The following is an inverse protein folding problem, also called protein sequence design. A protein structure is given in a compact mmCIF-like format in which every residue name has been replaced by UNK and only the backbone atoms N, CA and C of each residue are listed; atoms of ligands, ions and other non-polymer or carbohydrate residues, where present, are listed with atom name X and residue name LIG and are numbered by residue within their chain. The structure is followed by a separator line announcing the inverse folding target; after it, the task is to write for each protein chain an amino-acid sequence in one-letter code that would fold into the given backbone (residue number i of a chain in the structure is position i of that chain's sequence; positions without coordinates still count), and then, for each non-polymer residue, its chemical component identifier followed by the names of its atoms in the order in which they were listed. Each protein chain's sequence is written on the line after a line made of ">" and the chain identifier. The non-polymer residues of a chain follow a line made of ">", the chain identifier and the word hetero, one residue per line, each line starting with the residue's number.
data_IF_366079490830
#
_entry.id   IF_366079490830
#
_cell.length_a   1.000
_cell.length_b   1.000
_cell.length_c   1.000
_cell.angle_alpha   90.00
_cell.angle_beta   90.00
_cell.angle_gamma   90.00
#
_symmetry.space_group_name_H-M   'P 1'
#
loop_
_entity.id
_entity.type
_entity.pdbx_description
1 polymer ?
#
# COMPACT_ATOMS: atom_id res chain seq x y z
N UNK A 1 -15.75 -29.59 -9.80
CA UNK A 1 -14.85 -28.70 -9.61
C UNK A 1 -13.91 -27.85 -10.48
N UNK A 2 -14.08 -26.24 -10.75
CA UNK A 2 -13.02 -25.88 -11.65
C UNK A 2 -11.47 -25.19 -11.06
N UNK A 3 -10.71 -25.64 -11.30
CA UNK A 3 -9.66 -25.40 -11.05
C UNK A 3 -9.12 -24.14 -11.20
N UNK A 4 -8.43 -22.86 -10.55
CA UNK A 4 -8.06 -21.49 -10.53
C UNK A 4 -7.04 -21.72 -11.45
N UNK A 5 -7.66 -20.90 -12.67
CA UNK A 5 -6.42 -20.83 -13.76
C UNK A 5 -5.26 -19.56 -13.33
N UNK A 6 -3.86 -19.97 -12.69
CA UNK A 6 -2.82 -18.84 -12.51
C UNK A 6 -2.82 -18.56 -14.21
N UNK A 7 -2.78 -16.92 -13.80
CA UNK A 7 -2.81 -16.06 -15.12
C UNK A 7 -1.06 -16.05 -15.69
N UNK A 8 -0.72 -17.18 -16.41
CA UNK A 8 0.69 -16.65 -16.86
C UNK A 8 0.88 -15.89 -17.62
N UNK A 9 1.29 -14.55 -16.94
CA UNK A 9 1.54 -13.79 -17.48
C UNK A 9 3.29 -13.37 -18.14
N UNK A 10 3.26 -13.89 -19.47
CA UNK A 10 4.30 -13.32 -20.66
C UNK A 10 4.11 -12.09 -20.47
N UNK A 11 6.14 -11.78 -20.08
CA UNK A 11 6.81 -9.87 -20.01
C UNK A 11 6.60 -9.72 -21.80
N UNK A 12 5.67 -8.49 -21.70
CA UNK A 12 6.17 -7.60 -23.03
C UNK A 12 8.09 -7.53 -23.01
N UNK A 13 8.46 -7.34 -23.88
CA UNK A 13 9.79 -6.74 -24.23
C UNK A 13 10.10 -5.57 -23.49
N UNK A 14 12.01 -5.74 -23.23
CA UNK A 14 12.24 -4.69 -22.14
C UNK A 14 13.08 -3.59 -23.18
N UNK A 15 11.77 -2.48 -21.89
CA UNK A 15 12.42 -1.00 -21.43
C UNK A 15 14.06 -1.11 -21.65
N UNK A 16 14.77 -0.14 -22.27
CA UNK A 16 15.79 -0.24 -22.11
C UNK A 16 16.01 1.27 -20.97
N UNK A 17 16.93 1.64 -20.33
CA UNK A 17 17.47 3.06 -19.33
C UNK A 17 17.22 4.25 -19.96
N UNK A 18 16.84 4.22 -21.24
CA UNK A 18 16.90 5.41 -21.91
C UNK A 18 15.18 5.83 -21.85
N UNK A 19 14.26 4.56 -22.10
CA UNK A 19 12.90 4.79 -22.25
C UNK A 19 12.21 4.88 -21.32
N UNK A 20 12.91 4.47 -19.97
CA UNK A 20 12.43 5.00 -18.37
C UNK A 20 12.45 6.30 -18.52
N UNK A 21 13.57 6.65 -18.31
CA UNK A 21 13.80 8.29 -18.96
C UNK A 21 12.62 9.83 -19.01
N UNK A 22 12.01 9.16 -20.21
CA UNK A 22 11.90 9.84 -21.80
C UNK A 22 10.60 10.14 -21.36
N UNK A 23 9.42 9.15 -20.39
CA UNK A 23 8.72 9.28 -20.36
C UNK A 23 8.13 10.18 -19.27
N UNK A 24 8.77 10.81 -18.39
CA UNK A 24 8.79 11.46 -17.84
C UNK A 24 8.48 13.51 -17.49
N UNK A 25 8.92 13.86 -18.75
CA UNK A 25 9.23 15.48 -18.84
C UNK A 25 8.28 16.09 -19.92
N UNK A 26 6.88 15.65 -19.87
CA UNK A 26 5.77 16.57 -20.89
C UNK A 26 5.03 16.88 -19.54
N UNK A 27 5.00 17.91 -18.85
CA UNK A 27 4.24 18.44 -18.36
C UNK A 27 4.66 19.83 -17.27
N UNK A 28 5.26 20.78 -18.52
CA UNK A 28 5.55 22.16 -17.08
C UNK A 28 5.61 23.28 -18.59
N UNK A 29 5.26 23.81 -18.91
CA UNK A 29 4.99 25.61 -19.23
C UNK A 29 3.28 26.16 -19.29
N UNK A 30 3.70 27.23 -18.54
CA UNK A 30 3.09 28.33 -18.86
C UNK A 30 2.21 29.11 -17.67
N UNK A 31 3.05 30.18 -16.86
CA UNK A 31 2.05 31.82 -16.86
C UNK A 31 3.15 32.64 -15.59
N UNK A 32 3.39 33.34 -16.51
CA UNK A 32 4.15 35.10 -15.68
C UNK A 32 3.12 35.84 -16.10
N UNK A 33 3.24 36.72 -14.67
CA UNK A 33 3.03 38.33 -14.67
C UNK A 33 1.40 38.64 -14.35
N UNK A 34 1.96 39.53 -13.48
CA UNK A 34 0.95 40.55 -13.05
C UNK A 34 0.80 40.74 -11.41
N UNK A 35 1.64 41.63 -10.91
CA UNK A 35 1.78 42.55 -9.65
C UNK A 35 1.55 43.93 -10.37
N UNK A 36 1.05 44.80 -8.95
CA UNK A 36 0.20 44.76 -7.50
C UNK A 36 -0.09 45.46 -6.91
N UNK A 37 -1.23 45.69 -6.08
CA UNK A 37 -1.68 46.64 -4.83
C UNK A 37 -2.03 46.50 -3.34
N UNK A 38 -1.06 47.22 -2.88
CA UNK A 38 -1.25 47.00 -1.06
C UNK A 38 -2.15 47.48 -0.54
N UNK A 39 -3.42 47.05 0.64
CA UNK A 39 -3.87 47.30 1.31
C UNK A 39 -3.86 46.43 2.68
N UNK A 40 -3.79 47.23 3.55
CA UNK A 40 -3.64 46.53 5.20
C UNK A 40 -4.69 46.39 5.43
N UNK A 41 -5.55 45.25 6.26
CA UNK A 41 -6.84 45.47 7.29
C UNK A 41 -6.82 43.79 8.15
N UNK A 42 -6.26 44.10 9.44
CA UNK A 42 -7.03 43.16 10.48
C UNK A 42 -7.04 41.83 10.28
N UNK A 43 -6.40 41.40 11.16
CA UNK A 43 -6.35 39.98 11.76
C UNK A 43 -7.99 39.49 11.31
N UNK A 44 -8.16 38.38 10.76
CA UNK A 44 -8.54 37.39 10.86
C UNK A 44 -7.62 35.96 10.46
N UNK A 45 -7.28 35.03 11.14
CA UNK A 45 -6.43 34.08 10.84
C UNK A 45 -7.15 33.50 9.36
N UNK A 46 -7.16 33.71 8.47
CA UNK A 46 -7.33 33.36 6.91
C UNK A 46 -6.44 31.90 6.97
N UNK A 47 -7.37 30.81 7.09
CA UNK A 47 -6.53 29.24 6.18
C UNK A 47 -5.99 29.37 5.04
N UNK A 48 -4.93 29.53 5.13
CA UNK A 48 -4.89 29.41 3.63
C UNK A 48 -5.00 28.77 2.92
N UNK A 49 -5.58 29.56 1.75
CA UNK A 49 -6.10 28.39 0.42
C UNK A 49 -5.42 27.24 0.09
N UNK A 50 -5.84 26.39 -0.12
CA UNK A 50 -5.04 25.07 -0.29
C UNK A 50 -5.24 24.84 -1.64
N UNK A 51 -5.90 25.58 -2.45
CA UNK A 51 -5.97 26.27 -3.80
C UNK A 51 -4.80 26.21 -4.59
N UNK A 52 -4.58 25.29 -5.25
CA UNK A 52 -3.04 25.70 -6.22
C UNK A 52 -2.24 24.57 -6.20
N UNK A 53 -2.33 24.04 -4.51
CA UNK A 53 -0.98 22.97 -4.39
C UNK A 53 -1.79 21.27 -4.51
N UNK A 54 -0.66 20.31 -4.95
CA UNK A 54 -1.49 19.31 -5.05
C UNK A 54 -1.78 18.69 -4.28
N UNK A 55 -2.56 17.53 -4.24
CA UNK A 55 -2.76 16.81 -2.71
C UNK A 55 -1.82 16.24 -2.20
N UNK A 56 -1.39 16.15 -0.95
CA UNK A 56 -0.35 15.82 -0.15
C UNK A 56 -0.47 14.29 -0.75
N UNK A 57 0.74 13.49 -0.31
CA UNK A 57 0.69 11.96 -0.99
C UNK A 57 1.78 10.80 0.26
N UNK A 58 1.37 10.01 0.88
CA UNK A 58 2.27 9.20 1.41
C UNK A 58 2.46 7.78 0.77
N UNK A 59 2.76 6.96 0.09
CA UNK A 59 2.25 5.45 -0.78
C UNK A 59 2.12 4.95 0.73
N UNK A 60 1.56 4.13 0.55
CA UNK A 60 0.88 2.93 1.79
C UNK A 60 1.64 1.75 1.38
N UNK A 61 1.68 1.29 -0.19
CA UNK A 61 2.18 -0.24 -0.55
C UNK A 61 2.73 -0.12 -2.03
N UNK A 62 4.51 -0.05 -1.80
CA UNK A 62 5.07 -0.35 -2.58
C UNK A 62 5.80 -1.31 -2.24
N UNK A 63 7.24 -2.42 -3.17
CA UNK A 63 7.70 -3.29 -2.94
C UNK A 63 9.03 -3.07 -3.43
N UNK A 64 9.90 -3.06 -2.76
CA UNK A 64 11.46 -3.23 -3.12
C UNK A 64 12.19 -4.03 -3.17
N UNK A 65 13.08 -4.44 -3.83
CA UNK A 65 14.25 -5.69 -3.98
C UNK A 65 15.37 -5.21 -4.75
N UNK A 66 16.58 -5.68 -4.55
CA UNK A 66 17.61 -5.68 -5.75
C UNK A 66 18.34 -6.84 -5.88
N UNK A 67 19.41 -6.88 -7.35
CA UNK A 67 20.05 -8.40 -7.53
C UNK A 67 21.32 -8.26 -6.85
N UNK A 68 21.67 -8.88 -5.70
CA UNK A 68 22.70 -8.49 -4.70
C UNK A 68 23.11 -9.98 -3.91
N UNK A 69 24.12 -10.30 -3.96
CA UNK A 69 24.63 -10.89 -3.36
C UNK A 69 24.46 -11.19 -1.99
N UNK A 70 24.55 -10.10 -1.05
CA UNK A 70 24.42 -9.36 0.16
C UNK A 70 23.20 -10.10 0.33
N UNK A 71 21.73 -9.91 -0.45
CA UNK A 71 20.86 -10.04 -0.26
C UNK A 71 19.85 -11.00 -1.15
N UNK A 72 20.07 -12.37 -1.04
CA UNK A 72 19.87 -13.01 -2.20
C UNK A 72 18.31 -13.71 -1.64
N UNK A 73 17.71 -13.37 -2.99
CA UNK A 73 16.50 -13.89 -3.41
C UNK A 73 16.12 -15.92 -2.29
N UNK A 74 15.09 -15.85 -1.59
CA UNK A 74 14.83 -17.09 -1.04
C UNK A 74 14.72 -18.18 -2.14
N UNK A 75 15.57 -19.75 -1.89
CA UNK A 75 15.25 -20.86 -2.52
C UNK A 75 13.96 -20.83 -3.09
N UNK A 76 13.84 -21.20 -4.04
CA UNK A 76 12.68 -21.80 -5.11
C UNK A 76 11.86 -20.43 -5.55
N UNK A 77 12.12 -18.82 -4.88
CA UNK A 77 11.49 -17.81 -5.17
C UNK A 77 11.35 -17.44 -6.48
N UNK A 78 10.31 -17.12 -7.75
CA UNK A 78 10.21 -16.27 -8.63
C UNK A 78 11.38 -15.03 -8.42
N UNK A 79 12.34 -15.54 -9.34
CA UNK A 79 13.39 -13.96 -9.23
C UNK A 79 13.02 -13.28 -10.33
N UNK A 80 12.53 -11.62 -9.71
CA UNK A 80 12.40 -10.73 -10.31
C UNK A 80 13.09 -10.66 -11.87
N UNK A 81 12.75 -9.57 -13.05
CA UNK A 81 13.51 -9.87 -13.93
C UNK A 81 14.17 -8.72 -13.67
N UNK A 82 14.30 -7.56 -13.20
CA UNK A 82 14.98 -6.25 -13.07
C UNK A 82 15.26 -5.78 -11.25
N UNK A 83 15.70 -4.78 -11.12
CA UNK A 83 15.82 -4.18 -9.98
C UNK A 83 14.64 -2.91 -10.05
N UNK A 84 14.18 -3.32 -8.43
CA UNK A 84 13.28 -1.96 -8.26
C UNK A 84 13.70 -1.40 -6.34
N UNK A 85 15.06 -1.06 -7.14
CA UNK A 85 15.58 -0.81 -5.39
C UNK A 85 15.19 0.91 -4.53
N UNK A 86 15.45 0.81 -3.80
CA UNK A 86 15.03 1.84 -2.69
C UNK A 86 15.58 3.55 -3.32
N UNK A 87 16.58 3.39 -3.96
CA UNK A 87 17.12 4.25 -4.83
C UNK A 87 16.42 4.74 -5.91
N UNK A 88 15.97 3.87 -6.85
CA UNK A 88 15.03 3.95 -8.00
C UNK A 88 13.71 4.52 -7.08
N UNK A 89 13.09 4.31 -6.11
CA UNK A 89 11.80 4.48 -5.72
C UNK A 89 12.02 6.13 -4.79
N UNK A 90 13.04 6.34 -4.47
CA UNK A 90 13.37 7.95 -4.34
C UNK A 90 13.36 8.83 -5.47
N UNK A 91 13.84 8.31 -6.62
CA UNK A 91 14.13 8.84 -7.14
C UNK A 91 12.45 9.51 -8.25
N UNK A 92 11.83 8.38 -8.35
CA UNK A 92 10.58 8.15 -8.29
C UNK A 92 9.10 9.14 -7.68
N UNK A 93 9.73 8.46 -6.74
CA UNK A 93 8.72 9.59 -5.41
C UNK A 93 9.12 11.13 -5.21
N UNK A 94 10.61 11.69 -5.81
CA UNK A 94 10.61 12.88 -5.62
C UNK A 94 10.42 13.62 -6.90
N UNK A 95 10.23 12.94 -8.52
CA UNK A 95 9.66 13.17 -9.53
C UNK A 95 7.92 13.49 -9.18
N UNK A 96 7.40 12.51 -8.78
CA UNK A 96 6.10 12.73 -8.44
C UNK A 96 5.20 13.68 -7.11
N UNK A 97 6.48 14.29 -6.34
CA UNK A 97 5.55 14.95 -5.04
C UNK A 97 5.49 14.00 -4.11
N UNK A 98 5.82 12.71 -4.32
CA UNK A 98 5.64 11.43 -2.59
C UNK A 98 6.38 11.75 -1.77
N UNK A 99 5.92 12.32 -0.29
CA UNK A 99 6.36 12.60 0.54
C UNK A 99 6.84 11.54 1.10
N UNK A 100 6.23 10.71 1.78
CA UNK A 100 7.23 9.01 2.71
C UNK A 100 6.38 8.16 1.93
N UNK A 101 7.02 6.48 2.01
CA UNK A 101 6.32 5.42 1.63
C UNK A 101 6.50 4.50 2.70
N UNK A 102 5.34 3.48 2.84
CA UNK A 102 5.31 2.89 3.36
C UNK A 102 5.84 1.18 2.66
N UNK A 103 6.77 0.78 2.83
CA UNK A 103 7.33 -0.33 2.13
C UNK A 103 6.91 -2.19 2.62
N UNK A 104 6.11 -2.73 1.88
CA UNK A 104 6.01 -3.87 2.35
C UNK A 104 6.87 -5.06 1.74
N UNK A 105 7.27 -6.05 2.91
CA UNK A 105 8.37 -6.88 2.32
C UNK A 105 7.89 -7.44 1.35
N UNK A 106 8.69 -7.90 0.16
CA UNK A 106 8.04 -8.86 -0.84
C UNK A 106 8.52 -10.28 -0.07
N UNK A 107 7.47 -10.85 -1.30
CA UNK A 107 7.54 -12.08 -1.20
C UNK A 107 8.73 -13.21 -1.72
N UNK A 108 9.90 -12.42 -2.55
CA UNK A 108 10.72 -12.60 -2.93
C UNK A 108 12.25 -13.57 -2.17
N UNK A 109 11.66 -12.70 -1.09
CA UNK A 109 12.44 -12.47 0.29
C UNK A 109 12.12 -13.91 0.92
N UNK A 110 10.57 -14.35 1.12
CA UNK A 110 9.66 -15.10 2.05
C UNK A 110 10.12 -14.37 3.05
N UNK A 111 10.91 -14.89 4.43
CA UNK A 111 10.92 -14.55 5.85
C UNK A 111 11.91 -13.58 6.05
N UNK A 112 13.46 -13.77 4.84
CA UNK A 112 14.58 -12.67 5.26
C UNK A 112 14.11 -11.65 4.77
N UNK A 113 13.72 -10.15 5.87
CA UNK A 113 13.92 -8.92 5.95
C UNK A 113 14.90 -8.12 6.01
N UNK A 114 16.23 -8.66 5.71
CA UNK A 114 17.70 -8.34 5.41
C UNK A 114 17.92 -7.15 4.90
N UNK A 115 17.02 -6.91 3.39
CA UNK A 115 17.38 -5.97 2.40
C UNK A 115 16.43 -4.83 2.90
N UNK A 116 15.55 -4.70 3.11
CA UNK A 116 14.10 -4.09 3.40
C UNK A 116 15.09 -3.30 5.05
N UNK A 117 15.19 -4.14 5.86
CA UNK A 117 16.03 -3.73 7.33
C UNK A 117 17.29 -2.53 6.88
N UNK A 118 17.99 -2.60 5.75
CA UNK A 118 19.12 -2.41 5.59
C UNK A 118 18.74 -0.77 5.07
N UNK A 119 17.36 -1.04 4.14
CA UNK A 119 16.91 0.24 3.50
C UNK A 119 16.30 1.38 4.42
N UNK A 120 15.60 0.41 5.87
CA UNK A 120 14.91 1.64 6.40
C UNK A 120 16.14 2.36 7.70
N UNK A 121 17.23 1.54 8.02
CA UNK A 121 18.27 1.92 8.43
C UNK A 121 19.10 3.62 7.89
N UNK A 122 18.71 3.00 6.44
CA UNK A 122 19.91 4.51 5.41
C UNK A 122 19.04 5.23 5.10
N UNK A 123 17.28 5.43 5.41
CA UNK A 123 16.14 6.39 5.57
C UNK A 123 14.95 6.24 5.98
N UNK A 124 15.49 6.45 7.47
CA UNK A 124 14.73 5.90 8.35
C UNK A 124 13.81 7.31 8.64
N UNK A 125 13.91 8.18 8.07
CA UNK A 125 12.69 9.48 7.84
C UNK A 125 11.73 9.58 6.74
N UNK A 126 12.44 8.69 5.90
CA UNK A 126 11.70 8.35 4.43
C UNK A 126 10.82 7.27 4.48
N UNK A 127 11.17 6.26 4.86
CA UNK A 127 10.58 4.83 4.78
C UNK A 127 10.30 4.36 6.00
N UNK A 128 9.06 3.55 6.15
CA UNK A 128 8.25 2.45 7.02
C UNK A 128 8.54 1.32 6.34
N UNK A 129 8.82 0.33 7.47
CA UNK A 129 8.42 -0.75 6.59
C UNK A 129 7.59 -2.10 7.45
N UNK A 130 7.06 -2.69 6.38
CA UNK A 130 5.98 -3.84 7.16
C UNK A 130 6.18 -5.50 6.61
N UNK A 131 7.53 -5.70 7.91
CA UNK A 131 7.96 -6.85 7.47
C UNK A 131 7.13 -8.35 7.15
N UNK A 132 8.04 -9.34 6.99
CA UNK A 132 7.21 -10.70 6.86
C UNK A 132 7.38 -11.55 7.97
N UNK A 133 6.84 -12.37 8.32
CA UNK A 133 7.76 -13.90 9.54
C UNK A 133 6.93 -14.75 8.69
N UNK A 134 7.49 -16.06 9.11
CA UNK A 134 6.79 -17.01 8.98
C UNK A 134 5.29 -17.68 9.87
N UNK A 135 3.94 -17.56 9.31
CA UNK A 135 2.99 -18.20 10.08
C UNK A 135 2.89 -19.44 10.60
N UNK A 136 3.52 -19.86 9.87
CA UNK A 136 3.87 -21.85 10.26
C UNK A 136 5.00 -21.91 11.36
N UNK A 137 5.39 -20.93 12.06
CA UNK A 137 6.38 -21.29 12.72
C UNK A 137 6.21 -20.77 14.17
N UNK A 138 6.08 -21.59 14.86
CA UNK A 138 5.69 -21.26 16.25
C UNK A 138 6.54 -19.95 16.93
N UNK A 139 7.92 -19.69 16.61
CA UNK A 139 8.56 -18.60 17.12
C UNK A 139 8.28 -17.02 16.56
N UNK A 140 7.65 -17.17 15.19
CA UNK A 140 6.94 -15.78 14.62
C UNK A 140 6.67 -14.81 15.48
N UNK A 141 5.68 -14.99 16.75
CA UNK A 141 5.79 -13.74 17.03
C UNK A 141 7.64 -13.13 18.10
N UNK A 142 8.11 -14.08 18.53
CA UNK A 142 9.35 -13.50 18.58
C UNK A 142 10.38 -13.03 17.62
N UNK A 143 10.05 -13.66 16.30
CA UNK A 143 10.77 -13.11 15.29
C UNK A 143 10.27 -11.78 14.77
N UNK A 144 8.70 -11.29 15.33
CA UNK A 144 8.18 -10.21 15.03
C UNK A 144 8.80 -9.22 15.90
N UNK A 145 8.33 -10.12 16.89
CA UNK A 145 9.21 -8.81 18.57
C UNK A 145 10.93 -8.23 17.83
N UNK A 146 11.90 -8.87 17.44
CA UNK A 146 13.02 -8.88 17.00
C UNK A 146 13.09 -7.67 16.19
N UNK A 147 12.54 -7.86 14.72
CA UNK A 147 12.11 -7.19 13.65
C UNK A 147 11.53 -5.27 13.90
N UNK A 148 10.28 -5.51 14.88
CA UNK A 148 10.06 -4.55 15.51
C UNK A 148 10.70 -3.66 16.28
N UNK A 149 11.41 -4.42 17.40
CA UNK A 149 12.38 -3.48 18.34
C UNK A 149 13.73 -3.59 17.94
N UNK A 150 14.04 -4.22 17.53
CA UNK A 150 15.74 -4.14 16.85
C UNK A 150 16.22 -3.67 15.62
N UNK A 151 15.09 -4.03 14.40
CA UNK A 151 15.30 -3.40 12.98
C UNK A 151 14.64 -2.24 12.63
N UNK A 152 13.78 -2.01 13.43
CA UNK A 152 12.98 -0.71 13.18
C UNK A 152 12.12 -0.81 12.32
N UNK A 153 10.96 -2.60 12.14
CA UNK A 153 9.79 -2.35 11.31
C UNK A 153 8.96 -2.00 11.70
N UNK A 154 7.70 -0.94 11.53
CA UNK A 154 6.13 -0.80 12.13
C UNK A 154 5.37 -1.50 11.37
N UNK A 155 5.50 -2.60 11.25
CA UNK A 155 4.20 -3.12 10.66
C UNK A 155 4.53 -4.59 10.25
N UNK A 156 3.87 -5.98 9.74
CA UNK A 156 3.35 -7.20 9.45
C UNK A 156 2.95 -7.56 8.69
N UNK A 157 2.90 -8.01 7.43
CA UNK A 157 2.38 -8.26 6.36
C UNK A 157 2.29 -10.16 6.62
N UNK A 158 0.85 -10.48 6.18
CA UNK A 158 -0.17 -12.18 6.30
C UNK A 158 -0.72 -12.32 4.63
N UNK A 159 0.14 -13.25 4.18
CA UNK A 159 -0.84 -13.41 3.22
C UNK A 159 -1.55 -15.34 3.11
N UNK A 160 -2.54 -14.83 3.66
CA UNK A 160 -3.42 -16.23 3.96
C UNK A 160 -3.43 -17.70 2.53
N UNK A 161 -3.59 -16.67 2.06
CA UNK A 161 -4.07 -17.50 0.70
C UNK A 161 -2.82 -18.23 0.00
N UNK A 162 -1.27 -17.77 0.36
CA UNK A 162 -0.65 -17.67 -0.50
C UNK A 162 0.98 -18.72 0.09
N UNK A 163 0.35 -19.80 1.44
CA UNK A 163 0.95 -20.11 2.16
C UNK A 163 1.60 -21.42 1.33
N UNK A 164 2.86 -22.43 1.53
CA UNK A 164 2.77 -23.46 0.75
C UNK A 164 2.28 -25.08 1.55
N UNK A 165 1.81 -24.94 2.79
CA UNK A 165 0.87 -25.42 3.65
C UNK A 165 -0.13 -25.63 3.29
N UNK A 166 -0.92 -24.59 3.00
CA UNK A 166 -2.35 -24.50 3.26
C UNK A 166 -2.96 -23.40 3.76
N UNK A 167 -3.84 -23.63 4.57
CA UNK A 167 -4.67 -22.93 5.38
C UNK A 167 -4.03 -22.50 6.96
N UNK A 168 -3.17 -22.32 6.98
CA UNK A 168 -2.68 -21.21 8.24
C UNK A 168 -3.45 -20.74 8.79
N UNK A 169 -4.83 -19.65 7.78
CA UNK A 169 -5.35 -18.63 8.98
C UNK A 169 -6.49 -19.18 9.99
N UNK A 170 -6.62 -20.10 10.01
CA UNK A 170 -7.66 -20.75 11.21
C UNK A 170 -6.43 -21.79 11.89
N UNK A 171 -5.50 -22.36 12.08
CA UNK A 171 -4.17 -22.55 12.01
C UNK A 171 -4.02 -22.30 14.00
N UNK A 172 -3.55 -22.79 15.07
CA UNK A 172 -3.58 -22.55 16.15
C UNK A 172 -2.08 -21.23 16.17
N UNK A 173 -1.14 -21.03 15.35
CA UNK A 173 -0.45 -20.30 15.54
C UNK A 173 -1.26 -18.63 15.24
N UNK A 174 -2.24 -18.61 14.65
CA UNK A 174 -2.46 -17.36 14.26
C UNK A 174 -3.46 -16.57 15.78
N UNK A 175 -3.91 -16.74 16.64
CA UNK A 175 -3.87 -16.21 17.34
C UNK A 175 -2.90 -15.52 18.63
N UNK A 176 -1.67 -16.76 18.92
CA UNK A 176 -0.42 -16.02 19.43
C UNK A 176 -0.01 -14.78 18.44
N UNK A 177 -0.02 -14.84 17.28
CA UNK A 177 0.75 -13.82 16.36
C UNK A 177 -0.23 -12.35 16.33
N UNK A 178 -1.14 -12.80 16.45
CA UNK A 178 -2.29 -11.86 16.42
C UNK A 178 -2.13 -10.55 17.67
N UNK A 179 -1.98 -11.32 18.63
CA UNK A 179 -2.26 -11.46 20.18
C UNK A 179 -0.60 -10.83 20.08
N UNK A 180 0.39 -10.83 19.87
CA UNK A 180 1.76 -10.36 19.68
C UNK A 180 1.71 -8.80 18.82
N UNK A 181 1.33 -8.76 17.96
CA UNK A 181 0.96 -7.92 17.16
C UNK A 181 0.32 -6.61 18.23
N UNK A 182 -1.19 -6.81 18.90
CA UNK A 182 -1.54 -5.84 19.38
C UNK A 182 -0.54 -5.46 20.82
N UNK A 183 -0.18 -6.34 21.40
CA UNK A 183 1.02 -5.98 22.17
C UNK A 183 1.99 -5.15 21.58
N UNK A 184 2.49 -5.58 20.83
CA UNK A 184 3.62 -4.56 20.24
C UNK A 184 3.21 -3.59 19.37
N UNK A 185 1.77 -3.00 19.58
CA UNK A 185 1.61 -1.85 18.33
C UNK A 185 1.22 -1.99 17.23
N UNK A 186 1.94 -3.28 16.94
CA UNK A 186 2.51 -2.95 15.38
C UNK A 186 1.20 -3.35 14.53
N UNK A 187 0.92 -2.65 13.60
CA UNK A 187 -0.31 -3.22 12.56
C UNK A 187 -0.46 -4.34 11.71
N UNK A 188 -1.72 -5.22 11.57
CA UNK A 188 -1.04 -5.95 10.75
C UNK A 188 -1.74 -5.76 9.36
N UNK A 189 -0.90 -6.17 8.25
CA UNK A 189 -1.54 -5.80 7.00
C UNK A 189 -1.93 -7.61 6.28
N UNK A 190 -2.71 -7.76 5.84
CA UNK A 190 -3.59 -9.05 5.34
C UNK A 190 -3.49 -8.77 3.94
N UNK A 191 -2.70 -9.27 2.98
CA UNK A 191 -3.44 -9.78 1.50
C UNK A 191 -3.83 -11.21 1.58
N UNK A 192 -5.71 -10.67 1.56
CA UNK A 192 -6.49 -12.07 1.57
C UNK A 192 -7.15 -12.09 0.31
N UNK A 193 -8.18 -12.61 -0.08
CA UNK A 193 -8.87 -12.63 -1.19
C UNK A 193 -10.59 -12.29 -0.04
N UNK A 194 -10.92 -11.45 -0.77
CA UNK A 194 -12.73 -11.31 -0.44
C UNK A 194 -13.67 -12.29 0.32
N UNK A 195 -13.61 -13.27 -0.46
CA UNK A 195 -14.01 -14.62 -0.04
C UNK A 195 -13.55 -14.93 1.30
N UNK A 196 -12.75 -15.10 1.44
CA UNK A 196 -12.05 -15.38 2.86
C UNK A 196 -11.97 -14.39 4.14
N UNK A 197 -12.31 -13.19 4.02
CA UNK A 197 -12.62 -12.24 4.80
C UNK A 197 -13.79 -12.81 5.84
N UNK A 198 -14.82 -13.97 6.24
CA UNK A 198 -15.38 -14.41 7.16
C UNK A 198 -14.38 -14.95 8.17
N UNK A 199 -13.15 -15.67 8.07
CA UNK A 199 -12.59 -16.26 8.36
C UNK A 199 -11.68 -15.72 9.40
N UNK A 200 -11.74 -14.24 9.28
CA UNK A 200 -10.75 -13.34 9.97
C UNK A 200 -11.74 -12.78 11.59
N UNK A 201 -13.16 -13.20 11.36
CA UNK A 201 -13.55 -12.21 12.25
C UNK A 201 -13.39 -13.08 13.70
N UNK A 202 -13.30 -14.31 13.91
CA UNK A 202 -13.03 -14.49 15.41
C UNK A 202 -11.27 -14.10 15.95
N UNK A 203 -10.49 -13.46 14.76
CA UNK A 203 -9.38 -12.98 15.24
C UNK A 203 -8.93 -11.42 15.18
N UNK A 204 -10.22 -11.07 14.84
CA UNK A 204 -10.89 -9.25 14.99
C UNK A 204 -11.43 -9.07 16.73
N UNK A 205 -12.48 -9.96 16.63
CA UNK A 205 -13.38 -9.98 17.72
C UNK A 205 -12.30 -10.40 19.28
N UNK A 206 -11.52 -11.12 19.09
CA UNK A 206 -10.16 -11.33 19.66
C UNK A 206 -9.18 -10.09 20.23
N UNK A 207 -8.76 -9.12 19.33
CA UNK A 207 -8.07 -8.22 19.39
C UNK A 207 -8.37 -6.63 19.00
N UNK A 208 -9.46 -6.21 19.36
CA UNK A 208 -10.45 -5.02 19.18
C UNK A 208 -9.07 -4.01 18.91
N UNK A 209 -8.02 -4.09 19.93
CA UNK A 209 -7.40 -2.88 19.98
C UNK A 209 -6.35 -3.09 18.74
N UNK A 210 -6.05 -4.04 18.10
CA UNK A 210 -5.50 -4.28 17.07
C UNK A 210 -5.43 -3.14 15.83
N UNK A 211 -4.81 -2.92 14.73
CA UNK A 211 -5.00 -2.00 13.92
C UNK A 211 -4.87 -3.17 12.62
N UNK A 212 -5.59 -3.37 11.93
CA UNK A 212 -5.39 -4.17 10.89
C UNK A 212 -5.67 -3.77 9.06
N UNK A 213 -4.81 -3.49 8.31
CA UNK A 213 -5.29 -3.00 6.84
C UNK A 213 -5.35 -4.27 5.99
N UNK A 214 -6.29 -3.89 5.03
CA UNK A 214 -6.82 -5.53 4.09
C UNK A 214 -5.89 -4.24 3.05
N UNK A 215 -5.00 -5.46 2.28
CA UNK A 215 -4.50 -5.03 1.03
C UNK A 215 -5.58 -5.33 -0.32
N UNK A 216 -5.36 -4.01 -0.90
CA UNK A 216 -6.42 -4.54 -2.24
C UNK A 216 -7.34 -4.78 -2.20
N UNK A 217 -8.26 -3.52 -1.73
CA UNK A 217 -9.49 -3.95 -1.60
C UNK A 217 -9.89 -5.67 -1.33
N UNK A 218 -8.93 -6.66 -0.81
CA UNK A 218 -9.62 -8.07 -0.45
C UNK A 218 -9.51 -8.14 -2.36
N UNK A 219 -8.64 -8.22 -2.76
CA UNK A 219 -8.69 -8.63 -4.01
C UNK A 219 -10.39 -8.78 -4.98
N UNK A 220 -11.35 -7.61 -4.42
CA UNK A 220 -12.83 -7.94 -4.24
C UNK A 220 -12.87 -7.73 -6.21
N UNK A 221 -13.37 -8.62 -7.15
CA UNK A 221 -13.53 -8.89 -8.12
C UNK A 221 -14.99 -7.61 -8.49
N UNK A 222 -14.49 -7.15 -9.63
CA UNK A 222 -15.51 -5.93 -10.28
C UNK A 222 -16.61 -6.79 -10.95
N UNK A 223 -16.85 -7.84 -11.64
CA UNK A 223 -17.22 -8.17 -12.09
C UNK A 223 -18.11 -9.04 -11.42
N UNK A 224 -18.01 -9.37 -10.07
CA UNK A 224 -18.61 -9.79 -8.63
C UNK A 224 -19.08 -8.61 -7.90
N UNK A 225 -19.74 -7.34 -7.96
CA UNK A 225 -19.87 -6.58 -7.10
C UNK A 225 -20.67 -6.61 -5.69
N UNK A 226 -21.43 -7.77 -5.94
CA UNK A 226 -21.86 -8.15 -4.16
C UNK A 226 -20.58 -8.45 -3.34
N UNK A 227 -19.68 -9.53 -3.76
CA UNK A 227 -18.79 -10.18 -3.36
C UNK A 227 -17.79 -9.12 -2.29
N UNK A 228 -18.18 -7.43 -2.73
CA UNK A 228 -17.73 -6.36 -1.43
C UNK A 228 -18.11 -6.34 -0.54
N UNK A 229 -19.50 -6.80 -0.52
CA UNK A 229 -20.21 -6.61 0.95
C UNK A 229 -19.66 -6.93 2.22
N UNK A 230 -18.91 -8.09 1.73
CA UNK A 230 -18.13 -9.18 2.64
C UNK A 230 -16.68 -7.96 3.17
N UNK A 231 -16.27 -7.18 2.58
CA UNK A 231 -15.39 -6.54 3.03
C UNK A 231 -16.09 -5.14 3.84
N UNK A 232 -17.50 -5.04 3.15
CA UNK A 232 -18.06 -3.96 3.80
C UNK A 232 -18.28 -4.02 5.17
N UNK A 233 -18.48 -5.55 5.13
CA UNK A 233 -19.23 -5.81 6.91
C UNK A 233 -18.13 -5.85 7.84
N UNK A 234 -16.80 -5.61 7.47
CA UNK A 234 -15.29 -5.55 8.62
C UNK A 234 -15.77 -3.69 8.75
N UNK A 235 -16.51 -2.94 7.95
CA UNK A 235 -16.50 -1.65 8.60
C UNK A 235 -16.83 -1.35 9.72
N UNK A 236 -17.78 -2.21 10.62
CA UNK A 236 -18.11 -2.01 12.22
C UNK A 236 -16.86 -2.41 13.00
N UNK A 237 -15.56 -2.51 12.56
CA UNK A 237 -14.46 -2.76 13.40
C UNK A 237 -13.66 -1.24 13.26
N UNK A 238 -13.70 -0.68 14.11
CA UNK A 238 -13.21 0.65 14.03
C UNK A 238 -11.74 0.99 13.83
N UNK A 239 -10.94 0.14 14.07
CA UNK A 239 -9.43 -0.31 13.51
C UNK A 239 -8.64 -0.98 12.23
N UNK A 240 -9.77 -1.78 11.51
CA UNK A 240 -9.55 -1.69 10.32
C UNK A 240 -9.92 -1.07 8.90
N UNK A 241 -8.41 -0.79 8.81
CA UNK A 241 -8.27 0.08 7.19
C UNK A 241 -7.88 -0.76 5.87
N UNK A 242 -8.68 -0.22 5.06
CA UNK A 242 -8.17 -0.76 3.96
C UNK A 242 -7.87 0.45 2.73
N UNK A 243 -6.53 -0.77 2.03
CA UNK A 243 -6.36 0.27 0.46
C UNK A 243 -6.70 0.04 -0.41
N UNK A 244 -6.99 0.97 -0.78
CA UNK A 244 -7.77 0.98 -2.17
C UNK A 244 -6.66 1.32 -3.81
N UNK A 245 -6.03 0.10 -3.79
CA UNK A 245 -5.25 0.07 -4.68
C UNK A 245 -5.51 -1.28 -5.10
N UNK A 246 -4.56 -1.76 -6.51
CA UNK A 246 -5.04 -2.99 -7.77
C UNK A 246 -5.87 -2.23 -8.46
N UNK A 247 -6.45 -1.37 -8.86
CA UNK A 247 -7.22 -0.94 -9.45
C UNK A 247 -7.07 -1.23 -11.36
N UNK A 248 -5.55 -0.99 -11.45
CA UNK A 248 -4.93 -1.78 -12.49
C UNK A 248 -5.08 -2.71 -12.97
N UNK A 249 -4.85 -3.82 -11.64
CA UNK A 249 -5.17 -5.45 -12.13
C UNK A 249 -6.92 -5.76 -12.07
N UNK A 250 -7.66 -5.40 -11.35
CA UNK A 250 -9.00 -5.94 -11.00
C UNK A 250 -10.19 -5.22 -12.07
N UNK A 251 -9.57 -4.18 -12.95
CA UNK A 251 -10.61 -3.22 -13.58
C UNK A 251 -9.86 -4.25 -15.38
N UNK A 252 -10.98 -4.44 -15.97
CA UNK A 252 -10.86 -4.63 -17.33
C UNK A 252 -11.35 -3.29 -17.82
N UNK A 253 -10.98 -2.21 -17.34
CA UNK A 253 -12.03 -1.13 -18.44
C UNK A 253 -10.24 -0.27 -18.64
N UNK A 254 -10.28 0.46 -19.63
CA UNK A 254 -8.77 1.30 -19.79
C UNK A 254 -9.19 2.51 -18.41
N UNK A 255 -7.52 3.00 -18.72
CA UNK A 255 -7.47 4.18 -17.36
C UNK A 255 -8.30 5.16 -17.68
N UNK A 256 -8.39 5.90 -16.89
CA UNK A 256 -8.49 5.51 -15.07
C UNK A 256 -9.43 5.17 -14.32
N UNK A 257 -9.90 3.75 -15.05
CA UNK A 257 -10.47 2.48 -14.52
C UNK A 257 -11.80 2.44 -13.52
N UNK A 258 -13.07 3.48 -14.42
CA UNK A 258 -14.10 3.75 -14.16
C UNK A 258 -15.39 2.79 -12.87
N UNK A 259 -15.09 1.63 -13.37
CA UNK A 259 -15.63 0.41 -12.90
C UNK A 259 -14.72 0.28 -11.39
N UNK A 260 -13.25 0.74 -11.06
CA UNK A 260 -12.74 0.68 -10.24
C UNK A 260 -13.24 1.60 -8.99
N UNK A 261 -13.28 2.81 -9.75
CA UNK A 261 -14.00 4.17 -8.93
C UNK A 261 -15.44 3.97 -8.43
N UNK A 262 -15.96 3.21 -9.17
CA UNK A 262 -17.33 3.04 -8.47
C UNK A 262 -17.37 1.98 -7.34
N UNK A 263 -16.48 1.22 -7.24
CA UNK A 263 -15.95 0.15 -5.96
C UNK A 263 -15.77 0.94 -4.91
N UNK A 264 -14.20 1.47 -4.93
CA UNK A 264 -13.90 2.59 -4.25
C UNK A 264 -14.81 3.35 -3.42
N UNK A 265 -15.72 4.05 -4.60
CA UNK A 265 -16.84 5.23 -4.04
C UNK A 265 -17.71 4.30 -2.90
N UNK A 266 -18.15 2.55 -2.97
CA UNK A 266 -18.93 2.09 -2.31
C UNK A 266 -18.05 1.60 -1.02
N UNK A 267 -16.82 1.71 -1.32
CA UNK A 267 -15.61 1.64 0.49
C UNK A 267 -15.63 3.01 0.78
N UNK A 268 -15.79 3.80 -0.07
CA UNK A 268 -15.44 5.37 0.77
C UNK A 268 -17.45 5.30 1.64
N UNK A 269 -18.27 4.73 1.03
CA UNK A 269 -18.91 5.06 1.57
C UNK A 269 -19.77 4.20 2.69
N UNK A 270 -19.32 2.97 2.93
CA UNK A 270 -18.94 2.45 4.05
C UNK A 270 -17.98 2.49 5.45
N UNK A 271 -16.73 3.10 4.35
CA UNK A 271 -15.53 3.09 5.50
C UNK A 271 -15.34 4.51 6.23
N UNK A 272 -15.50 5.53 5.63
CA UNK A 272 -15.35 6.79 5.49
C UNK A 272 -13.96 6.89 4.86
N UNK A 273 -13.32 8.26 4.59
CA UNK A 273 -12.03 8.42 3.86
C UNK A 273 -10.98 8.40 4.97
N UNK A 274 -11.27 8.37 6.42
CA UNK A 274 -10.75 7.98 7.53
C UNK A 274 -9.87 6.82 7.96
N UNK A 275 -10.40 5.73 7.21
CA UNK A 275 -9.94 4.27 7.08
C UNK A 275 -9.75 3.58 5.52
N UNK A 276 -9.90 4.53 4.50
CA UNK A 276 -9.14 4.62 3.34
C UNK A 276 -7.84 4.75 3.18
N UNK A 277 -6.57 4.24 2.14
CA UNK A 277 -5.69 4.67 1.95
C UNK A 277 -5.17 4.03 0.47
N UNK A 278 -4.54 5.12 -0.38
CA UNK A 278 -4.06 5.22 -1.35
C UNK A 278 -2.62 4.27 -1.17
N UNK A 279 -2.43 3.01 -2.39
CA UNK A 279 -0.92 2.77 -2.21
C UNK A 279 -0.62 2.41 -4.12
N UNK A 280 0.60 2.43 -4.59
CA UNK A 280 1.04 2.11 -5.87
C UNK A 280 0.86 0.63 -6.18
N UNK A 281 1.22 0.26 -5.41
CA UNK A 281 1.89 -1.32 -5.11
C UNK A 281 2.80 -1.25 -6.48
N UNK A 282 3.91 -0.26 -6.61
CA UNK A 282 4.96 -0.36 -7.62
C UNK A 282 6.04 -1.14 -6.61
N UNK A 283 6.44 -1.87 -7.71
CA UNK A 283 6.94 -1.93 -9.26
C UNK A 283 5.83 -3.10 -9.60
N UNK A 284 5.18 -4.06 -8.48
CA UNK A 284 4.36 -4.88 -8.97
C UNK A 284 3.21 -4.00 -10.35
N UNK A 285 3.16 -3.35 -9.88
CA UNK A 285 2.54 -2.63 -11.16
C UNK A 285 2.72 -2.17 -12.53
N UNK A 286 4.15 -1.74 -12.95
CA UNK A 286 5.15 -1.61 -13.38
C UNK A 286 4.35 -1.98 -15.21
N UNK A 287 4.27 -3.26 -15.36
CA UNK A 287 4.15 -3.80 -16.69
C UNK A 287 2.70 -3.02 -17.30
N UNK A 288 1.67 -2.39 -16.50
CA UNK A 288 0.46 -2.19 -16.73
C UNK A 288 0.02 -0.74 -16.39
N UNK A 289 0.78 -0.23 -15.36
CA UNK A 289 0.89 0.92 -14.45
C UNK A 289 1.90 1.68 -14.36
N UNK A 290 2.40 2.46 -15.16
CA UNK A 290 3.70 3.65 -14.40
C UNK A 290 3.18 4.07 -13.24
N UNK A 291 4.44 4.57 -12.66
CA UNK A 291 4.70 5.02 -10.99
C UNK A 291 3.53 6.36 -10.94
N UNK A 292 4.14 7.43 -12.15
CA UNK A 292 3.17 8.96 -12.08
C UNK A 292 2.13 8.72 -12.61
N UNK A 293 1.63 7.41 -13.09
CA UNK A 293 -0.09 7.09 -13.49
C UNK A 293 -0.41 6.67 -12.67
N UNK A 294 0.01 5.77 -11.24
CA UNK A 294 -0.60 5.29 -10.21
C UNK A 294 -0.96 6.14 -9.23
N UNK A 295 -0.10 7.54 -8.88
CA UNK A 295 -0.03 8.12 -8.22
C UNK A 295 -1.18 9.35 -8.68
N UNK A 296 -1.20 9.80 -10.08
CA UNK A 296 -2.24 10.63 -10.60
C UNK A 296 -3.49 9.69 -10.97
N UNK A 297 -3.61 8.47 -11.12
CA UNK A 297 -4.83 7.82 -10.10
C UNK A 297 -5.88 8.27 -9.08
N UNK A 298 -5.11 9.05 -8.37
CA UNK A 298 -5.50 9.10 -6.74
C UNK A 298 -5.50 10.70 -6.98
N UNK A 299 -4.51 11.89 -7.08
CA UNK A 299 -4.83 13.07 -7.27
C UNK A 299 -5.66 13.51 -8.38
N UNK A 300 -6.03 13.05 -9.38
CA UNK A 300 -6.10 13.74 -10.43
C UNK A 300 -7.40 12.55 -11.09
N UNK A 301 -7.68 11.66 -10.74
CA UNK A 301 -9.14 10.91 -11.45
C UNK A 301 -9.75 10.51 -10.31
N UNK A 302 -9.63 10.63 -9.38
CA UNK A 302 -10.57 10.37 -7.86
C UNK A 302 -11.50 11.44 -7.61
N UNK A 303 -12.09 12.51 -8.65
CA UNK A 303 -12.93 13.91 -8.80
C UNK A 303 -13.67 13.59 -8.21
N UNK A 304 -14.51 12.44 -7.68
CA UNK A 304 -15.99 12.44 -7.05
C UNK A 304 -15.85 12.47 -5.70
N UNK A 305 -14.62 12.78 -5.33
CA UNK A 305 -14.64 12.95 -3.85
C UNK A 305 -13.86 14.37 -3.60
N UNK A 306 -14.35 14.85 -2.30
CA UNK A 306 -13.68 16.33 -2.04
C UNK A 306 -12.52 16.67 -1.35
N UNK A 307 -11.74 17.75 -2.45
CA UNK A 307 -10.20 17.15 -1.96
C UNK A 307 -9.69 17.12 -0.28
N UNK A 308 -10.17 17.51 0.19
CA UNK A 308 -10.11 17.11 1.69
C UNK A 308 -10.28 15.93 2.04
N UNK A 309 -11.00 15.44 1.21
CA UNK A 309 -11.22 13.75 1.50
C UNK A 309 -9.80 12.60 1.01
N UNK A 310 -9.92 13.31 -0.54
CA UNK A 310 -8.24 12.81 -1.20
C UNK A 310 -7.55 12.79 -0.15
N UNK A 311 -6.91 14.16 0.53
CA UNK A 311 -6.12 14.63 1.50
C UNK A 311 -6.05 13.47 2.47
N UNK A 312 -6.97 13.18 3.30
CA UNK A 312 -7.38 12.13 4.24
C UNK A 312 -7.04 10.70 3.46
N UNK A 313 -7.36 10.12 2.43
CA UNK A 313 -7.30 8.95 1.79
C UNK A 313 -5.73 8.95 1.43
N UNK A 314 -4.92 9.85 0.84
CA UNK A 314 -3.48 9.99 0.52
C UNK A 314 -2.83 10.65 1.49
N UNK A 315 -2.93 11.12 2.18
CA UNK A 315 -2.01 11.13 3.45
C UNK A 315 -2.15 10.83 5.21
N UNK A 316 -3.78 11.63 5.23
CA UNK A 316 -3.50 11.40 6.77
C UNK A 316 -3.55 10.15 7.98
N UNK A 317 -4.44 9.26 6.61
CA UNK A 317 -4.78 8.11 7.15
C UNK A 317 -3.72 7.18 7.23
N UNK A 318 -2.72 7.77 5.90
CA UNK A 318 -1.41 6.47 5.85
C UNK A 318 -0.66 7.40 7.07
N UNK A 319 -1.05 8.61 7.77
CA UNK A 319 -0.08 8.88 8.83
C UNK A 319 -0.67 8.57 10.40
N UNK A 320 -1.49 8.27 10.31
CA UNK A 320 -2.10 7.80 11.45
C UNK A 320 -1.76 6.35 11.79
N UNK A 321 -1.71 5.68 10.71
CA UNK A 321 -1.35 4.25 10.95
C UNK A 321 0.10 3.99 10.92
N UNK A 322 0.46 4.75 10.23
CA UNK A 322 2.37 4.41 10.40
C UNK A 322 2.75 6.38 10.66
N UNK A 323 3.02 6.54 11.73
CA UNK A 323 3.26 7.86 12.24
C UNK A 323 4.69 7.88 11.94
N UNK A 324 4.64 8.89 10.62
CA UNK A 324 6.43 9.50 10.23
C UNK A 324 6.48 10.61 11.38
N UNK A 325 7.75 11.14 11.97
CA UNK A 325 8.23 11.88 12.65
C UNK A 325 8.28 12.79 11.38
N UNK A 326 7.08 14.47 11.19
CA UNK A 326 6.78 15.19 10.22
C UNK A 326 7.23 16.24 10.94
#
# INVERSE_FOLDING_TARGET
>A
MPSARLHNYTAPAMLNRRQFVATSAAAAAHAALGAPSRLRLGGLMQAASTEGRPVRFIDSHVHTWKHSPDFPFAPGAKVPAYDASAEMLLDLMKANNVERTVIIQVIHYKWDNSYLASVLRRYPTTFHGVCRVNPEDPAAPDHLTKLTQEQGFQGVRLSPAAGPSGDWIKGPLMPPLWRRCAQLKVPMTLLIPVTRLPEIHPLLDANPDLTVVIDHMADSPLDHPEQLDLLLALSRYPRLYVKISHSWSLSKQPYPYPDAIAQIKRLYDGFGPTRLMAGTDWPVSLPLLPYAQAVAFYRDHLTIFPRADLEQMTFHTVQRVWPFGL
#
